data_IF_660197657701
#
_entry.id   IF_660197657701
#
_cell.length_a   1.000
_cell.length_b   1.000
_cell.length_c   1.000
_cell.angle_alpha   90.00
_cell.angle_beta   90.00
_cell.angle_gamma   90.00
#
_symmetry.space_group_name_H-M   'P 1'
#
loop_
_entity.id
_entity.type
_entity.pdbx_description
1 polymer ?
#
# COMPACT_ATOMS: atom_id res chain seq x y z
N UNK A 1 10.05 5.25 3.13
CA UNK A 1 9.29 6.68 2.69
C UNK A 1 9.00 7.15 3.77
N UNK A 2 7.79 8.41 4.05
CA UNK A 2 7.95 9.05 4.88
C UNK A 2 6.39 8.25 5.95
N UNK A 3 6.82 7.65 6.59
CA UNK A 3 5.77 6.20 7.49
C UNK A 3 4.28 6.52 7.09
N UNK A 4 4.23 7.95 7.30
CA UNK A 4 2.32 8.29 6.86
C UNK A 4 2.08 7.65 5.68
N UNK A 5 2.81 8.05 4.99
CA UNK A 5 2.32 7.45 3.63
C UNK A 5 2.24 6.34 3.15
N UNK A 6 3.20 5.29 4.08
CA UNK A 6 2.96 3.70 3.72
C UNK A 6 1.59 3.49 5.01
N UNK A 7 2.14 4.41 6.41
CA UNK A 7 0.45 3.64 6.50
C UNK A 7 -1.00 4.18 5.92
N UNK A 8 -0.88 5.53 5.29
CA UNK A 8 -1.81 5.56 4.14
C UNK A 8 -2.25 4.74 3.21
N UNK A 9 -0.78 4.10 2.42
CA UNK A 9 -0.91 2.76 1.65
C UNK A 9 -2.10 1.43 2.22
N UNK A 10 -1.29 1.03 3.65
CA UNK A 10 -2.11 0.07 4.14
C UNK A 10 -3.46 0.48 4.42
N UNK A 11 -3.36 1.57 4.69
CA UNK A 11 -5.15 1.90 5.04
C UNK A 11 -6.17 1.76 4.17
N UNK A 12 -5.68 2.29 2.43
CA UNK A 12 -6.93 2.15 2.05
C UNK A 12 -6.36 0.29 1.16
N UNK A 13 -5.40 -0.41 1.27
CA UNK A 13 -5.93 -1.35 1.23
C UNK A 13 -6.37 -2.45 2.09
N UNK A 14 -6.30 -2.23 3.20
CA UNK A 14 -7.71 -2.41 4.40
C UNK A 14 -8.87 -2.17 4.02
N UNK A 15 -8.72 -0.82 3.74
CA UNK A 15 -10.31 -0.19 3.09
C UNK A 15 -10.76 -0.94 1.75
N UNK A 16 -10.46 -2.22 1.04
CA UNK A 16 -10.57 -2.56 -0.14
C UNK A 16 -10.32 -2.15 -1.38
N UNK A 17 -9.04 -0.94 -1.15
CA UNK A 17 -8.88 -0.56 -2.26
C UNK A 17 -8.02 -1.86 -3.65
N UNK A 18 -8.39 -1.23 -4.66
CA UNK A 18 -7.04 -2.18 -5.33
C UNK A 18 -5.80 -1.52 -5.52
N UNK A 19 -4.83 -2.14 -5.90
CA UNK A 19 -3.69 -1.43 -6.53
C UNK A 19 -3.41 -0.80 -7.43
N UNK A 20 -4.66 -0.81 -7.97
CA UNK A 20 -4.75 0.09 -9.70
C UNK A 20 -5.70 1.52 -8.76
N UNK A 21 -6.04 1.48 -7.73
CA UNK A 21 -6.62 2.41 -7.31
C UNK A 21 -6.27 3.15 -6.46
N UNK A 22 -4.79 2.56 -5.26
CA UNK A 22 -4.41 3.54 -4.49
C UNK A 22 -2.56 3.97 -5.78
N UNK A 23 -2.42 3.16 -6.53
CA UNK A 23 -1.54 4.27 -7.57
C UNK A 23 -1.58 5.69 -7.72
N UNK A 24 -3.01 5.92 -8.27
CA UNK A 24 -2.83 7.32 -8.81
C UNK A 24 -2.91 8.16 -7.62
N UNK A 25 -3.28 7.80 -6.47
CA UNK A 25 -3.09 8.77 -4.95
C UNK A 25 -1.90 9.24 -4.54
N UNK A 26 -0.78 8.13 -5.14
CA UNK A 26 0.64 8.52 -4.46
C UNK A 26 1.39 8.14 -5.52
N UNK A 27 1.75 8.94 -6.86
CA UNK A 27 1.89 9.31 -7.77
C UNK A 27 3.60 9.31 -7.58
N UNK A 28 4.03 9.71 -6.63
CA UNK A 28 5.78 10.12 -6.19
C UNK A 28 5.79 8.30 -6.06
N UNK A 29 5.23 7.37 -5.74
CA UNK A 29 5.33 5.95 -5.33
C UNK A 29 5.42 5.29 -6.12
N UNK A 30 6.30 4.98 -6.77
CA UNK A 30 6.63 3.50 -7.83
C UNK A 30 5.40 2.68 -7.79
N UNK A 31 4.14 1.95 -8.77
CA UNK A 31 3.50 1.18 -8.46
C UNK A 31 3.94 -0.19 -7.67
N UNK A 32 5.25 -0.73 -8.06
CA UNK A 32 6.05 -1.82 -7.57
C UNK A 32 6.42 -1.66 -6.23
N UNK A 33 6.06 -0.96 -5.64
CA UNK A 33 6.79 -0.88 -4.33
C UNK A 33 5.72 -0.69 -3.51
N UNK A 34 4.49 -0.30 -3.67
CA UNK A 34 2.96 0.28 -3.22
C UNK A 34 2.78 -1.68 -3.08
N UNK A 35 3.23 -2.32 -4.61
CA UNK A 35 2.43 -3.96 -3.90
C UNK A 35 3.48 -4.48 -3.48
N UNK A 36 4.81 -3.99 -2.98
CA UNK A 36 5.60 -4.92 -2.07
C UNK A 36 4.80 -4.79 -0.58
N UNK A 37 4.68 -3.36 -0.17
CA UNK A 37 4.31 -2.79 0.86
C UNK A 37 3.03 -3.81 1.49
N UNK A 38 2.16 -3.91 0.43
CA UNK A 38 0.54 -4.39 0.67
C UNK A 38 1.07 -6.10 0.83
N UNK A 39 1.81 -6.63 -0.01
CA UNK A 39 2.27 -7.96 0.28
C UNK A 39 2.97 -8.71 1.48
N UNK A 40 4.01 -7.34 1.73
CA UNK A 40 4.59 -7.39 2.94
C UNK A 40 3.60 -7.44 4.30
N UNK A 41 2.50 -6.27 4.33
CA UNK A 41 1.66 -6.21 5.54
C UNK A 41 0.48 -7.62 5.34
N UNK A 42 0.01 -8.18 4.18
CA UNK A 42 -0.37 -9.17 4.15
C UNK A 42 -0.24 -10.64 4.93
N UNK A 43 1.22 -11.01 4.69
CA UNK A 43 1.94 -11.80 5.25
C UNK A 43 2.36 -11.68 7.04
N UNK A 44 2.10 -10.30 7.66
CA UNK A 44 2.20 -9.72 8.71
C UNK A 44 0.91 -10.36 9.11
N UNK A 45 -0.15 -10.11 8.45
CA UNK A 45 -1.48 -10.37 9.74
C UNK A 45 -1.50 -11.62 9.13
N UNK A 46 -1.39 -12.29 8.37
CA UNK A 46 -1.64 -14.22 8.32
C UNK A 46 -1.16 -14.65 9.09
N UNK A 47 0.18 -14.07 10.29
CA UNK A 47 0.80 -14.69 11.02
C UNK A 47 0.10 -14.54 12.24
#
# INVERSE_FOLDING_TARGET
MKKILEDMIIKWHQAGYALDEIAPLVPQVPKAAIAALIRQHDKETRL
#
